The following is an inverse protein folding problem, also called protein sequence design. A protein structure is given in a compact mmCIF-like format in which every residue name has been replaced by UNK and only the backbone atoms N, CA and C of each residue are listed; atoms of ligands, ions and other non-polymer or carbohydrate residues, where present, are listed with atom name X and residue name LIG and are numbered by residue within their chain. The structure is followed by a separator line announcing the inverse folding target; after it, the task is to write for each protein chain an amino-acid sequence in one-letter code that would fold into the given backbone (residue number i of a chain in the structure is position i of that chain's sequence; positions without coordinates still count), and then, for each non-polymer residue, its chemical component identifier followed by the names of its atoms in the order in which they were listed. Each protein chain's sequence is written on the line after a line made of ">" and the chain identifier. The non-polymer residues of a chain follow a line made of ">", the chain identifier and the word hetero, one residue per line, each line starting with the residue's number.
data_IF_648313507883
#
_entry.id   IF_648313507883
#
_cell.length_a   1.000
_cell.length_b   1.000
_cell.length_c   1.000
_cell.angle_alpha   90.00
_cell.angle_beta   90.00
_cell.angle_gamma   90.00
#
_symmetry.space_group_name_H-M   'P 1'
#
loop_
_entity.id
_entity.type
_entity.pdbx_description
1 polymer ?
#
# COMPACT_ATOMS: atom_id res chain seq x y z
N UNK A 1 9.89 -9.21 9.27
CA UNK A 1 10.30 -10.65 9.36
C UNK A 1 9.16 -11.87 9.46
N UNK A 2 8.97 -12.47 8.92
CA UNK A 2 7.45 -13.00 8.72
C UNK A 2 7.93 -14.41 9.34
N UNK A 3 7.01 -15.28 9.87
CA UNK A 3 6.75 -16.90 10.81
C UNK A 3 5.85 -17.19 9.84
N UNK A 4 6.39 -18.56 9.70
CA UNK A 4 4.65 -19.35 9.03
C UNK A 4 4.78 -20.48 10.18
N UNK A 5 3.25 -21.07 9.76
CA UNK A 5 2.67 -21.87 10.35
C UNK A 5 2.68 -22.87 9.62
N UNK A 6 3.83 -24.21 9.45
CA UNK A 6 3.78 -25.08 8.70
C UNK A 6 2.84 -26.69 10.09
N UNK A 7 1.98 -27.21 9.12
CA UNK A 7 1.92 -28.91 9.59
C UNK A 7 3.09 -29.45 10.39
N UNK A 8 2.81 -29.57 11.77
CA UNK A 8 3.70 -30.62 12.13
C UNK A 8 4.02 -32.20 11.68
N UNK A 9 2.70 -32.63 11.12
CA UNK A 9 2.67 -34.05 10.82
C UNK A 9 1.79 -34.97 11.95
N UNK A 10 1.56 -33.96 12.81
CA UNK A 10 0.81 -34.64 14.05
C UNK A 10 -0.79 -34.19 14.80
N UNK A 11 -1.31 -33.22 13.56
CA UNK A 11 -2.35 -32.41 13.48
C UNK A 11 -2.28 -31.49 14.12
N UNK A 12 -1.20 -30.97 14.39
CA UNK A 12 -1.04 -28.82 14.71
C UNK A 12 0.38 -28.48 13.88
N UNK A 13 0.84 -27.51 14.03
CA UNK A 13 1.09 -26.56 13.36
C UNK A 13 2.71 -26.34 14.49
N UNK A 14 4.18 -26.21 13.65
CA UNK A 14 5.26 -25.69 14.17
C UNK A 14 5.48 -24.11 13.37
N UNK A 15 5.82 -23.50 14.01
CA UNK A 15 6.22 -21.90 13.72
C UNK A 15 7.60 -21.59 13.28
N UNK A 16 8.17 -21.76 11.90
CA UNK A 16 9.52 -21.23 11.62
C UNK A 16 9.54 -19.99 11.14
N UNK A 17 10.65 -19.65 11.12
CA UNK A 17 11.12 -17.88 10.54
C UNK A 17 11.12 -18.02 9.33
N UNK A 18 10.39 -17.05 7.93
CA UNK A 18 9.78 -16.81 7.10
C UNK A 18 10.57 -15.60 6.51
N UNK A 19 11.87 -15.15 6.64
CA UNK A 19 11.82 -14.08 6.17
C UNK A 19 11.93 -13.82 4.64
N UNK A 20 12.32 -14.57 4.03
CA UNK A 20 12.25 -14.75 2.51
C UNK A 20 10.67 -14.29 2.25
N UNK A 21 9.90 -14.24 2.88
CA UNK A 21 8.66 -13.93 2.21
C UNK A 21 8.51 -12.63 2.23
N UNK A 22 9.07 -11.40 3.56
CA UNK A 22 9.66 -10.19 2.47
C UNK A 22 9.21 -10.09 1.86
N UNK A 23 9.76 -10.60 0.60
CA UNK A 23 9.90 -10.23 -0.59
C UNK A 23 9.49 -11.45 -1.80
N UNK A 24 8.75 -12.89 -1.18
CA UNK A 24 8.45 -13.59 -2.23
C UNK A 24 6.83 -14.01 -1.63
N UNK A 25 6.11 -13.01 -0.75
CA UNK A 25 4.93 -13.37 -0.37
C UNK A 25 4.04 -12.54 -0.43
N UNK A 26 3.72 -11.88 -1.74
CA UNK A 26 2.68 -11.22 -1.68
C UNK A 26 0.94 -10.84 -1.14
N UNK A 27 0.34 -9.75 -0.87
CA UNK A 27 -0.85 -10.29 0.23
C UNK A 27 -1.83 -8.92 -0.40
N UNK A 28 -2.64 -8.78 -0.69
CA UNK A 28 -3.86 -8.07 -0.14
C UNK A 28 -3.14 -6.89 0.77
N UNK A 29 -2.86 -5.42 0.03
CA UNK A 29 -2.32 -4.39 1.15
C UNK A 29 -3.35 -3.65 1.84
N UNK A 30 -4.56 -3.75 1.53
CA UNK A 30 -5.94 -2.44 1.91
C UNK A 30 -5.31 -1.17 2.03
N UNK A 31 -5.80 -0.66 3.27
CA UNK A 31 -5.96 0.63 3.03
C UNK A 31 -4.30 1.48 2.96
N UNK A 32 -3.56 0.66 3.15
CA UNK A 32 -2.09 1.35 3.29
C UNK A 32 -1.54 2.10 1.54
N UNK A 33 -2.52 2.16 0.30
CA UNK A 33 -2.30 2.05 -1.01
C UNK A 33 -3.10 2.73 -1.13
N UNK A 34 -3.66 3.88 -0.21
CA UNK A 34 -4.54 4.77 -0.22
C UNK A 34 -3.92 6.03 -0.30
N UNK A 35 -2.75 6.55 -0.26
CA UNK A 35 -1.92 7.91 -0.11
C UNK A 35 -1.04 7.28 -1.81
N UNK A 36 -1.21 5.98 -2.57
CA UNK A 36 -0.80 5.65 -3.91
C UNK A 36 -2.21 6.25 -4.66
N UNK A 37 -3.33 5.66 -4.34
CA UNK A 37 -4.68 6.05 -5.12
C UNK A 37 -5.03 7.86 -5.03
N UNK A 38 -4.84 8.19 -3.86
CA UNK A 38 -5.57 10.02 -3.91
C UNK A 38 -4.17 10.24 -4.58
N UNK A 39 -2.99 10.21 -4.89
CA UNK A 39 -2.06 10.82 -6.07
C UNK A 39 -2.59 10.90 -7.60
N UNK A 40 -2.92 9.52 -7.43
CA UNK A 40 -3.77 9.17 -9.13
C UNK A 40 -4.78 10.46 -8.82
N UNK A 41 -5.58 10.23 -8.18
CA UNK A 41 -7.01 11.44 -8.34
C UNK A 41 -6.72 12.76 -8.47
N UNK A 42 -5.73 13.02 -7.78
CA UNK A 42 -4.81 14.45 -7.96
C UNK A 42 -4.52 14.44 -9.06
N UNK A 43 -3.54 13.73 -9.74
CA UNK A 43 -2.91 13.58 -11.13
C UNK A 43 -3.75 13.62 -12.10
N UNK A 44 -4.72 13.18 -12.14
CA UNK A 44 -6.05 13.33 -13.22
C UNK A 44 -6.94 14.41 -13.13
N UNK A 45 -7.16 14.94 -11.84
CA UNK A 45 -7.88 16.43 -11.86
C UNK A 45 -9.01 15.75 -11.44
N UNK A 46 -9.18 14.53 -10.81
CA UNK A 46 -10.14 13.98 -10.69
C UNK A 46 -10.78 15.04 -9.11
N UNK A 47 -9.51 15.43 -8.28
CA UNK A 47 -9.81 15.90 -6.72
C UNK A 47 -8.87 16.98 -6.72
N UNK A 48 -9.74 17.94 -6.16
CA UNK A 48 -8.80 19.12 -5.72
C UNK A 48 -8.02 19.07 -3.97
N UNK A 49 -6.85 19.38 -3.78
CA UNK A 49 -6.73 19.68 -2.35
C UNK A 49 -7.59 20.37 -1.78
N UNK A 50 -7.87 19.75 -0.59
CA UNK A 50 -9.02 20.28 0.36
C UNK A 50 -10.38 19.81 0.29
N UNK A 51 -10.80 19.23 -1.03
CA UNK A 51 -11.83 18.69 -1.36
C UNK A 51 -13.02 18.43 -0.49
N UNK A 52 -13.87 18.62 -0.35
CA UNK A 52 -14.89 17.40 0.16
C UNK A 52 -15.50 17.16 -0.26
N UNK A 53 -16.00 15.81 0.11
CA UNK A 53 -16.96 14.88 -0.12
C UNK A 53 -17.74 14.33 0.74
N UNK A 54 -19.25 13.72 0.87
CA UNK A 54 -19.94 13.40 1.67
C UNK A 54 -19.45 11.74 1.56
N UNK A 55 -19.24 11.11 2.94
CA UNK A 55 -19.05 9.64 2.67
C UNK A 55 -20.00 9.01 3.20
N UNK A 56 -21.20 8.70 2.47
CA UNK A 56 -22.08 7.83 2.04
C UNK A 56 -22.14 6.89 1.72
N UNK A 57 -22.59 5.62 1.70
CA UNK A 57 -22.58 4.12 1.22
C UNK A 57 -23.29 4.21 -0.40
N UNK A 58 -22.38 3.71 -1.45
CA UNK A 58 -22.95 3.60 -2.73
C UNK A 58 -23.03 2.45 -3.27
N UNK A 59 -24.13 2.37 -4.19
CA UNK A 59 -24.77 1.23 -4.61
C UNK A 59 -24.08 1.27 -6.25
N UNK A 60 -23.98 0.44 -6.75
CA UNK A 60 -24.00 -0.05 -8.55
C UNK A 60 -24.74 -1.35 -8.53
N UNK A 61 -25.39 -1.02 -9.65
CA UNK A 61 -26.40 -2.37 -10.34
C UNK A 61 -25.97 -3.44 -10.15
N UNK A 62 -25.99 -4.44 -9.88
CA UNK A 62 -25.60 -5.96 -9.46
C UNK A 62 -24.40 -6.55 -8.57
N UNK A 63 -24.17 -5.13 -7.74
CA UNK A 63 -23.02 -5.28 -6.66
C UNK A 63 -24.11 -5.27 -5.25
N UNK A 64 -23.33 -5.68 -4.17
CA UNK A 64 -23.22 -5.43 -2.84
C UNK A 64 -23.62 -3.56 -2.54
N UNK A 65 -23.69 -3.39 -1.60
CA UNK A 65 -23.85 -1.87 -0.98
C UNK A 65 -22.00 -1.62 -0.60
N UNK A 66 -21.41 -0.21 -1.33
CA UNK A 66 -20.04 0.05 -1.07
C UNK A 66 -20.13 0.80 0.06
N UNK A 67 -19.08 0.38 1.57
CA UNK A 67 -19.57 1.35 2.38
C UNK A 67 -17.83 1.46 2.96
N UNK A 68 -17.55 2.55 3.69
CA UNK A 68 -16.33 2.63 4.72
C UNK A 68 -17.40 2.15 5.51
N UNK A 69 -16.13 2.13 6.87
CA UNK A 69 -16.26 1.11 8.18
C UNK A 69 -17.18 1.55 9.37
N UNK A 70 -17.36 2.83 8.50
CA UNK A 70 -18.31 3.19 9.60
C UNK A 70 -19.14 5.10 8.46
N UNK A 71 -19.92 5.03 8.71
CA UNK A 71 -20.58 6.38 8.22
C UNK A 71 -19.70 7.89 8.77
N UNK A 72 -19.24 8.68 7.67
CA UNK A 72 -18.33 9.55 8.36
C UNK A 72 -18.50 10.99 7.78
N UNK A 73 -19.36 10.87 7.33
CA UNK A 73 -20.43 12.49 7.25
C UNK A 73 -19.43 13.16 6.11
N UNK A 74 -18.92 14.64 5.85
CA UNK A 74 -18.51 15.43 5.15
C UNK A 74 -17.20 15.41 5.27
N UNK A 75 -16.10 15.45 4.58
CA UNK A 75 -14.83 14.83 5.13
C UNK A 75 -14.24 14.97 3.93
N UNK A 76 -12.90 15.76 4.06
CA UNK A 76 -12.07 16.25 3.34
C UNK A 76 -10.77 15.00 2.59
N UNK A 77 -9.79 15.54 2.14
CA UNK A 77 -8.89 14.39 1.32
C UNK A 77 -7.85 14.15 2.88
N UNK A 78 -7.37 15.11 3.66
CA UNK A 78 -6.48 14.73 5.03
C UNK A 78 -7.56 13.96 5.55
N UNK A 79 -8.71 14.14 5.93
CA UNK A 79 -9.65 12.94 6.96
C UNK A 79 -9.90 12.02 6.24
N UNK A 80 -9.92 11.61 4.78
CA UNK A 80 -10.05 10.62 4.24
C UNK A 80 -9.22 10.14 4.54
N UNK A 81 -8.00 10.08 4.25
CA UNK A 81 -6.63 9.39 4.62
C UNK A 81 -6.55 8.92 6.50
N UNK A 82 -6.85 9.90 6.81
CA UNK A 82 -6.83 9.53 8.17
C UNK A 82 -7.83 8.71 9.15
N UNK A 83 -9.04 8.56 8.27
CA UNK A 83 -10.23 8.12 9.11
C UNK A 83 -10.35 6.84 8.17
N UNK A 84 -9.36 6.69 7.08
CA UNK A 84 -9.37 5.34 6.01
C UNK A 84 -10.95 5.39 5.08
N UNK A 85 -11.38 6.07 4.93
CA UNK A 85 -12.46 6.17 3.85
C UNK A 85 -12.48 5.36 2.51
N UNK A 86 -13.03 4.66 2.26
CA UNK A 86 -13.21 4.07 0.99
C UNK A 86 -14.28 4.63 0.12
N UNK A 87 -15.03 4.93 0.69
CA UNK A 87 -16.09 5.82 -0.26
C UNK A 87 -15.39 7.52 -0.55
N UNK A 88 -14.73 7.72 -0.30
CA UNK A 88 -14.10 8.79 -0.80
C UNK A 88 -13.00 8.72 -1.72
N UNK A 89 -12.36 7.38 -1.32
CA UNK A 89 -11.86 6.80 -2.61
C UNK A 89 -12.18 6.60 -3.62
N UNK A 90 -13.50 5.91 -3.66
CA UNK A 90 -14.30 5.33 -4.80
C UNK A 90 -15.01 6.42 -5.49
N UNK A 91 -15.55 7.34 -4.57
CA UNK A 91 -15.89 8.56 -5.51
C UNK A 91 -14.92 9.71 -6.64
N UNK A 92 -13.33 9.01 -5.99
CA UNK A 92 -12.40 9.64 -6.55
C UNK A 92 -12.07 8.72 -7.92
N UNK A 93 -12.04 7.54 -7.93
CA UNK A 93 -12.11 6.66 -8.48
C UNK A 93 -12.93 7.04 -9.62
N UNK A 94 -14.28 6.80 -9.37
CA UNK A 94 -15.15 7.05 -10.46
C UNK A 94 -14.93 8.44 -11.40
N UNK A 95 -14.51 9.19 -10.77
CA UNK A 95 -14.10 10.47 -11.42
C UNK A 95 -13.08 10.30 -12.41
N UNK A 96 -12.24 9.89 -11.99
CA UNK A 96 -10.51 9.19 -12.41
C UNK A 96 -11.11 8.56 -13.83
N UNK A 97 -12.30 7.60 -14.01
CA UNK A 97 -13.12 6.70 -14.90
C UNK A 97 -13.82 7.56 -15.88
N UNK A 98 -14.02 8.77 -15.32
CA UNK A 98 -14.97 10.10 -15.94
C UNK A 98 -16.00 9.40 -16.07
N UNK A 99 -16.85 8.81 -14.61
CA UNK A 99 -18.25 8.48 -14.53
C UNK A 99 -18.62 9.29 -13.33
N UNK A 100 -19.90 9.91 -13.51
CA UNK A 100 -20.96 10.63 -12.19
C UNK A 100 -21.62 9.36 -12.07
N UNK A 101 -21.15 9.39 -10.43
CA UNK A 101 -22.28 8.29 -9.76
C UNK A 101 -23.32 8.38 -9.81
N UNK A 102 -24.26 7.86 -10.18
CA UNK A 102 -25.94 7.66 -10.13
C UNK A 102 -26.15 6.04 -9.29
N UNK A 103 -27.37 6.60 -8.15
CA UNK A 103 -27.58 5.09 -7.42
C UNK A 103 -28.14 4.12 -8.49
N UNK A 104 -27.51 2.82 -8.19
CA UNK A 104 -27.88 1.53 -8.64
C UNK A 104 -27.69 1.45 -10.01
N UNK A 105 -27.00 2.41 -10.84
CA UNK A 105 -26.92 2.31 -12.11
C UNK A 105 -25.18 1.40 -12.50
N UNK A 106 -24.97 0.96 -13.48
CA UNK A 106 -24.00 0.19 -14.12
C UNK A 106 -23.02 1.24 -14.21
N UNK A 107 -21.55 0.66 -13.10
CA UNK A 107 -20.50 1.13 -13.17
C UNK A 107 -19.63 0.69 -14.79
N UNK A 108 -19.24 1.02 -15.68
CA UNK A 108 -18.27 0.09 -16.35
C UNK A 108 -16.87 1.23 -16.39
N UNK A 109 -16.09 0.54 -16.75
CA UNK A 109 -14.42 1.30 -16.45
C UNK A 109 -13.70 0.18 -17.57
N UNK A 110 -13.09 1.06 -18.05
CA UNK A 110 -12.18 0.71 -19.53
C UNK A 110 -10.77 0.20 -18.75
N UNK A 111 -9.93 -0.35 -19.49
CA UNK A 111 -8.76 -1.10 -18.81
C UNK A 111 -7.81 -0.09 -18.53
N UNK A 112 -7.90 0.85 -19.28
CA UNK A 112 -6.87 2.33 -19.52
C UNK A 112 -6.84 2.63 -18.09
N UNK A 113 -8.21 2.74 -17.32
CA UNK A 113 -8.55 3.69 -16.06
C UNK A 113 -7.53 2.56 -15.07
N UNK A 114 -7.54 1.17 -15.08
CA UNK A 114 -6.69 0.24 -14.34
C UNK A 114 -5.05 0.68 -14.55
N UNK A 115 -4.91 0.82 -15.99
CA UNK A 115 -3.42 1.09 -15.95
C UNK A 115 -3.17 2.53 -15.76
N UNK A 116 -3.55 3.34 -15.73
CA UNK A 116 -3.68 4.38 -14.96
C UNK A 116 -3.05 4.40 -13.59
N UNK A 117 -3.58 3.82 -13.09
CA UNK A 117 -3.51 3.51 -11.54
C UNK A 117 -2.12 2.69 -11.21
N UNK A 118 -1.99 1.78 -11.90
CA UNK A 118 -0.83 0.68 -12.28
C UNK A 118 0.53 1.43 -12.25
N UNK A 119 0.09 1.83 -13.08
CA UNK A 119 1.68 2.72 -13.92
C UNK A 119 1.95 3.83 -12.71
N UNK A 120 1.23 4.55 -12.17
CA UNK A 120 1.55 5.30 -10.70
C UNK A 120 1.71 4.27 -10.04
N UNK A 121 1.20 3.24 -9.34
CA UNK A 121 1.84 2.52 -8.45
C UNK A 121 3.42 1.81 -8.51
N UNK A 122 3.19 1.62 -9.87
CA UNK A 122 5.09 1.07 -10.28
C UNK A 122 5.70 1.67 -9.93
N UNK A 123 5.49 3.21 -10.42
CA UNK A 123 6.68 4.55 -10.06
C UNK A 123 6.75 4.59 -8.41
N UNK A 124 6.33 3.99 -7.70
CA UNK A 124 6.50 4.05 -6.07
C UNK A 124 6.88 2.61 -5.69
N UNK A 125 7.06 1.57 -6.53
CA UNK A 125 7.59 0.01 -6.52
C UNK A 125 6.29 -0.88 -6.35
N UNK A 126 5.01 -0.57 -6.20
CA UNK A 126 3.93 -1.58 -6.25
C UNK A 126 3.50 -2.45 -7.78
N UNK A 127 3.56 -3.45 -7.90
CA UNK A 127 3.79 -4.57 -8.71
C UNK A 127 4.48 -3.94 -9.91
N UNK A 128 6.20 -4.13 -9.57
CA UNK A 128 7.34 -4.33 -10.00
C UNK A 128 7.83 -5.10 -9.47
N UNK A 129 9.49 -5.15 -9.83
CA UNK A 129 10.51 -5.60 -8.77
C UNK A 129 11.19 -4.47 -8.04
N UNK A 130 11.41 -4.58 -6.44
CA UNK A 130 11.90 -3.45 -5.96
C UNK A 130 13.43 -3.12 -6.39
N UNK A 131 13.91 -4.13 -7.30
CA UNK A 131 15.28 -4.30 -7.36
C UNK A 131 16.49 -4.68 -5.84
N UNK A 132 15.67 -5.09 -4.66
CA UNK A 132 16.20 -5.69 -4.28
C UNK A 132 17.92 -6.97 -4.86
N UNK A 133 18.64 -6.42 -4.02
CA UNK A 133 20.23 -7.55 -3.94
C UNK A 133 20.07 -8.63 -3.43
N UNK A 134 18.47 -9.96 -3.92
CA UNK A 134 18.43 -10.81 -3.86
C UNK A 134 17.87 -11.87 -5.06
N UNK A 135 18.22 -13.07 -5.02
CA UNK A 135 18.09 -13.94 -6.15
C UNK A 135 16.95 -13.89 -6.83
N UNK A 136 15.63 -13.69 -5.87
CA UNK A 136 14.00 -14.15 -5.65
C UNK A 136 13.48 -12.84 -5.23
N UNK A 137 12.67 -12.42 -6.00
CA UNK A 137 11.69 -11.10 -5.94
C UNK A 137 10.33 -11.82 -6.72
N UNK A 138 9.16 -11.33 -6.01
CA UNK A 138 7.82 -11.03 -6.51
C UNK A 138 7.37 -10.01 -7.20
N UNK A 139 6.91 -9.58 -8.01
CA UNK A 139 6.01 -8.79 -8.22
C UNK A 139 4.83 -8.53 -7.83
N UNK A 140 4.31 -9.29 -6.92
CA UNK A 140 2.97 -9.42 -7.04
C UNK A 140 2.27 -10.27 -7.66
N UNK A 141 0.62 -9.88 -7.49
CA UNK A 141 0.00 -10.49 -8.95
C UNK A 141 -0.93 -9.43 -9.39
N UNK A 142 -1.58 -9.34 -10.06
CA UNK A 142 -2.78 -8.68 -10.85
C UNK A 142 -3.50 -9.32 -11.65
N UNK A 143 -4.60 -8.48 -11.86
CA UNK A 143 -5.61 -9.68 -12.93
C UNK A 143 -6.29 -9.12 -13.98
N UNK A 144 -6.35 -9.31 -14.71
CA UNK A 144 -7.08 -8.12 -16.45
C UNK A 144 -8.35 -8.23 -16.28
N UNK A 145 -9.21 -9.23 -15.06
CA UNK A 145 -10.92 -8.34 -15.22
C UNK A 145 -10.75 -6.95 -14.78
N UNK A 146 -11.62 -6.17 -15.47
CA UNK A 146 -11.70 -4.84 -15.60
C UNK A 146 -12.97 -4.54 -15.18
N UNK A 147 -13.72 -4.94 -14.24
CA UNK A 147 -15.34 -5.09 -13.61
C UNK A 147 -15.08 -3.83 -13.22
N UNK A 148 -16.27 -2.90 -13.24
CA UNK A 148 -16.44 -1.37 -12.46
C UNK A 148 -15.87 -1.33 -10.96
N UNK A 149 -16.73 -2.75 -10.10
CA UNK A 149 -16.06 -2.61 -8.84
C UNK A 149 -14.88 -3.43 -8.56
N UNK A 150 -14.49 -4.01 -9.47
CA UNK A 150 -13.01 -4.32 -8.91
C UNK A 150 -11.67 -3.25 -8.96
N UNK A 151 -12.42 -1.86 -9.91
CA UNK A 151 -11.49 -1.06 -9.66
C UNK A 151 -11.84 -0.11 -8.19
N UNK A 152 -12.89 0.07 -7.80
CA UNK A 152 -13.54 0.29 -6.36
C UNK A 152 -12.22 -0.51 -5.30
N UNK A 153 -12.54 -1.79 -5.32
CA UNK A 153 -11.93 -2.94 -4.89
C UNK A 153 -10.07 -2.50 -5.07
N UNK A 154 -9.81 -2.32 -5.95
CA UNK A 154 -7.89 -2.01 -6.49
C UNK A 154 -7.85 -1.01 -5.17
N UNK A 155 -8.28 0.20 -5.80
CA UNK A 155 -8.02 1.66 -4.74
C UNK A 155 -8.41 1.78 -3.29
N UNK A 156 -8.87 0.57 -3.32
CA UNK A 156 -8.57 0.61 -1.79
C UNK A 156 -7.68 -0.50 -1.17
N UNK A 157 -6.98 -1.71 -1.73
CA UNK A 157 -6.03 -2.39 -1.88
C UNK A 157 -6.78 -3.48 -1.37
N UNK A 158 -7.35 -4.06 -2.47
CA UNK A 158 -8.21 -5.05 -2.24
C UNK A 158 -8.03 -6.56 -3.32
N UNK A 159 -7.53 -5.72 -4.26
CA UNK A 159 -7.23 -6.51 -5.75
C UNK A 159 -6.37 -7.16 -6.10
N UNK A 160 -5.28 -5.79 -6.51
CA UNK A 160 -3.67 -6.53 -6.56
C UNK A 160 -2.81 -6.74 -5.30
N UNK A 161 -2.01 -7.18 -5.43
CA UNK A 161 -1.46 -7.92 -4.30
C UNK A 161 -0.24 -7.25 -4.59
N UNK A 162 0.78 -7.37 -3.21
CA UNK A 162 2.00 -6.93 -3.20
C UNK A 162 2.91 -7.30 -1.77
N UNK A 163 4.07 -7.29 -2.27
CA UNK A 163 5.03 -7.72 -1.39
C UNK A 163 5.25 -6.72 0.12
N UNK A 164 5.90 -7.25 1.01
CA UNK A 164 6.51 -6.24 2.78
C UNK A 164 7.19 -5.16 1.86
N UNK A 165 8.25 -6.07 1.09
CA UNK A 165 9.21 -4.99 0.67
C UNK A 165 8.82 -3.86 -0.64
N UNK A 166 7.92 -4.55 -1.33
CA UNK A 166 6.95 -3.05 -2.32
C UNK A 166 6.58 -2.20 -1.26
N UNK A 167 5.39 -2.43 -0.31
CA UNK A 167 5.15 -1.68 0.75
C UNK A 167 6.26 -0.73 1.15
N UNK A 168 7.36 -1.61 1.41
CA UNK A 168 8.65 -0.41 2.32
C UNK A 168 8.99 0.23 1.75
N UNK A 169 9.72 0.00 0.50
CA UNK A 169 9.81 0.68 -0.67
C UNK A 169 9.08 1.74 -1.36
N UNK A 170 7.33 1.51 -1.32
CA UNK A 170 6.85 2.45 -1.38
C UNK A 170 6.35 3.85 -0.11
N UNK A 171 6.53 3.40 1.00
CA UNK A 171 6.37 4.24 2.14
C UNK A 171 7.70 5.18 2.06
N UNK A 172 8.78 4.58 1.79
CA UNK A 172 9.92 5.25 1.92
C UNK A 172 10.32 6.23 0.65
N UNK A 173 9.38 5.81 -0.50
CA UNK A 173 9.56 6.79 -1.30
C UNK A 173 8.56 7.90 -1.15
N UNK A 174 7.15 8.20 -0.33
CA UNK A 174 6.72 8.88 0.08
C UNK A 174 7.51 10.03 1.31
N UNK A 175 7.77 9.35 2.14
CA UNK A 175 8.90 9.73 2.87
C UNK A 175 9.96 10.93 2.75
N UNK A 176 10.46 10.67 1.36
CA UNK A 176 11.74 11.48 0.86
C UNK A 176 11.20 12.15 -0.44
N UNK A 177 10.18 12.60 -0.69
CA UNK A 177 9.06 13.35 -1.48
C UNK A 177 9.29 12.65 -2.86
N UNK A 178 8.96 11.65 -3.13
CA UNK A 178 8.68 10.90 -4.24
C UNK A 178 10.22 10.13 -4.73
N UNK A 179 11.56 10.07 -4.33
CA UNK A 179 12.18 9.77 -4.84
C UNK A 179 12.32 8.16 -4.35
N UNK A 180 12.39 7.14 -5.71
CA UNK A 180 12.19 5.67 -5.55
C UNK A 180 13.38 5.16 -5.35
N UNK A 181 14.35 4.94 -4.29
CA UNK A 181 15.97 4.24 -4.33
C UNK A 181 15.75 2.67 -4.25
N UNK A 182 16.52 2.04 -4.82
CA UNK A 182 16.96 0.57 -5.06
C UNK A 182 17.25 -0.22 -3.44
N UNK A 183 16.54 -0.67 -2.56
CA UNK A 183 16.68 -1.34 -1.43
C UNK A 183 18.04 -2.40 -1.79
N UNK A 184 19.12 -2.07 -0.76
CA UNK A 184 20.42 -3.18 -0.98
C UNK A 184 20.01 -3.73 0.92
N UNK A 185 21.07 -5.16 1.03
CA UNK A 185 21.53 -5.87 1.73
C UNK A 185 22.87 -5.45 2.35
N UNK A 186 23.66 -5.64 0.79
CA UNK A 186 25.42 -5.71 0.53
C UNK A 186 25.43 -4.16 1.10
N UNK A 187 26.24 -3.96 2.12
CA UNK A 187 26.72 -2.50 2.32
C UNK A 187 28.10 -2.45 1.64
N UNK A 188 29.37 -3.49 1.98
CA UNK A 188 30.86 -2.96 1.56
C UNK A 188 31.00 -4.63 1.62
N UNK A 189 32.08 -4.68 0.47
CA UNK A 189 33.00 -6.15 0.79
C UNK A 189 34.16 -5.64 0.96
N UNK A 190 34.24 -6.41 1.56
CA UNK A 190 35.90 -6.42 2.70
C UNK A 190 37.05 -6.97 1.66
N UNK A 191 38.55 -6.85 1.37
CA UNK A 191 39.28 -7.72 1.15
C UNK A 191 39.71 -9.07 2.36
N UNK A 192 39.36 -10.48 2.07
CA UNK A 192 39.63 -11.08 3.13
C UNK A 192 41.10 -10.99 3.70
N UNK A 193 41.33 -11.51 5.14
CA UNK A 193 42.54 -11.53 6.15
C UNK A 193 42.46 -12.64 6.31
N UNK A 194 43.92 -12.65 6.93
CA UNK A 194 44.12 -14.36 7.95
C UNK A 194 43.66 -14.32 8.87
N UNK A 195 43.59 -13.66 9.73
CA UNK A 195 43.15 -13.07 11.18
C UNK A 195 41.41 -12.87 11.33
N UNK A 196 41.06 -12.93 10.35
CA UNK A 196 39.31 -12.53 10.31
C UNK A 196 38.71 -11.32 10.55
N UNK A 197 39.65 -10.42 10.53
CA UNK A 197 39.54 -9.01 10.95
C UNK A 197 38.96 -8.53 9.44
N UNK A 198 38.33 -7.25 10.07
CA UNK A 198 37.84 -6.42 8.37
C UNK A 198 39.33 -5.70 7.66
N UNK A 199 39.11 -6.66 6.46
CA UNK A 199 40.23 -6.08 5.68
C UNK A 199 39.77 -4.54 4.68
N UNK A 200 40.68 -4.53 3.63
CA UNK A 200 40.62 -2.75 2.75
C UNK A 200 39.22 -2.94 2.51
N UNK A 201 38.42 -2.29 2.00
CA UNK A 201 37.22 -1.64 1.84
C UNK A 201 37.62 -1.88 -0.02
N UNK A 202 36.82 -3.24 -0.69
CA UNK A 202 36.83 -3.11 -2.27
C UNK A 202 36.09 -2.33 -2.60
N UNK A 203 34.50 -2.42 -2.44
CA UNK A 203 33.57 -2.50 -2.61
C UNK A 203 32.07 -1.46 -1.92
N UNK A 204 31.86 -0.80 -2.11
CA UNK A 204 30.43 0.44 -1.22
C UNK A 204 29.48 0.04 -1.99
N UNK A 205 28.42 0.42 -1.65
CA UNK A 205 27.28 0.26 -2.17
C UNK A 205 26.72 2.00 -2.46
N UNK A 206 26.78 2.29 -3.55
CA UNK A 206 26.55 3.42 -3.84
C UNK A 206 24.63 3.32 -3.78
N UNK A 207 24.35 5.00 -3.25
CA UNK A 207 22.84 4.90 -3.36
C UNK A 207 22.36 4.97 -5.06
N UNK A 208 21.12 3.87 -5.11
CA UNK A 208 21.00 4.26 -6.57
C UNK A 208 19.49 4.05 -6.54
N UNK A 209 19.13 5.84 -7.51
CA UNK A 209 17.59 6.23 -7.69
C UNK A 209 16.92 5.94 -8.73
N UNK A 210 16.02 4.94 -8.37
CA UNK A 210 15.28 4.05 -9.89
C UNK A 210 14.46 5.14 -10.70
N UNK A 211 13.78 6.00 -10.24
CA UNK A 211 13.35 6.79 -10.59
C UNK A 211 12.36 8.31 -10.03
N UNK A 212 12.05 9.14 -10.30
CA UNK A 212 11.13 10.49 -9.47
C UNK A 212 10.27 9.84 -9.81
N UNK A 213 9.19 10.00 -8.78
CA UNK A 213 7.56 9.54 -9.21
C UNK A 213 6.78 10.78 -9.71
N UNK A 214 6.50 10.97 -10.80
CA UNK A 214 5.66 11.74 -11.48
C UNK A 214 4.51 12.64 -11.19
N UNK A 215 4.61 13.17 -10.31
CA UNK A 215 3.57 13.63 -9.36
C UNK A 215 4.11 15.17 -8.61
N UNK A 216 3.56 15.80 -8.94
CA UNK A 216 3.62 17.70 -8.33
C UNK A 216 4.05 17.62 -6.87
N UNK A 217 4.82 18.64 -6.21
CA UNK A 217 5.36 17.99 -4.76
C UNK A 217 4.39 18.40 -4.05
N UNK A 218 3.49 19.41 -3.87
CA UNK A 218 1.89 19.91 -3.44
C UNK A 218 1.34 18.38 -3.21
N UNK A 219 1.38 17.83 -4.24
CA UNK A 219 0.38 16.31 -3.83
C UNK A 219 1.05 15.20 -2.72
N UNK A 220 2.47 15.16 -3.50
CA UNK A 220 3.15 14.66 -2.24
C UNK A 220 2.78 15.00 -0.63
N UNK A 221 3.17 16.25 -0.38
CA UNK A 221 2.90 16.91 0.71
C UNK A 221 1.78 16.85 1.19
N UNK A 222 0.80 16.90 0.24
CA UNK A 222 -0.79 16.69 0.98
C UNK A 222 -0.89 15.27 1.77
N UNK A 223 -0.24 14.47 0.62
CA UNK A 223 -0.70 12.92 1.36
C UNK A 223 0.11 12.38 2.29
N UNK A 224 1.62 13.45 2.57
CA UNK A 224 2.45 13.10 3.98
C UNK A 224 1.58 14.23 4.77
N UNK A 225 0.86 15.01 4.62
CA UNK A 225 0.05 15.40 5.36
C UNK A 225 -1.43 14.47 6.00
N UNK A 226 -1.63 13.73 4.92
CA UNK A 226 -2.79 12.76 5.40
C UNK A 226 -2.10 11.42 6.51
N UNK A 227 -1.21 11.12 5.94
CA UNK A 227 -0.39 10.69 6.72
C UNK A 227 0.06 10.65 8.48
N UNK A 228 0.54 11.89 8.31
CA UNK A 228 0.28 12.48 9.67
C UNK A 228 -0.61 12.80 10.64
N UNK A 229 -1.78 12.61 9.74
CA UNK A 229 -3.06 13.03 10.95
C UNK A 229 -3.43 11.49 10.65
N UNK A 230 -3.45 10.33 10.70
CA UNK A 230 -3.64 9.21 10.86
C UNK A 230 -2.83 8.91 12.41
N UNK A 231 -2.27 9.29 12.74
CA UNK A 231 -1.36 8.70 13.63
C UNK A 231 -1.14 10.27 14.80
N UNK A 232 -1.66 11.45 14.27
CA UNK A 232 -1.88 12.70 15.29
C UNK A 232 -2.91 12.91 15.57
N UNK A 233 -3.66 13.27 14.59
CA UNK A 233 -5.08 14.02 14.91
C UNK A 233 -5.94 13.09 15.88
N UNK A 234 -6.87 13.53 16.79
CA UNK A 234 -7.35 12.67 17.95
C UNK A 234 -8.26 11.79 17.08
N UNK A 235 -8.86 11.78 15.55
CA UNK A 235 -9.83 10.79 15.42
C UNK A 235 -9.01 9.67 14.35
N UNK A 236 -7.58 10.06 13.80
CA UNK A 236 -6.88 9.21 13.76
C UNK A 236 -6.70 7.68 14.02
N UNK A 237 -6.57 6.61 13.16
CA UNK A 237 -6.23 5.00 13.17
C UNK A 237 -5.55 4.60 13.93
N UNK A 238 -4.09 5.58 13.74
CA UNK A 238 -3.17 5.20 14.08
C UNK A 238 -3.01 5.50 15.55
N UNK A 239 -3.39 6.15 16.13
CA UNK A 239 -3.24 7.43 16.76
C UNK A 239 -3.29 7.25 18.37
N UNK A 240 -3.91 6.20 18.64
CA UNK A 240 -3.74 4.96 19.75
C UNK A 240 -3.03 3.87 20.32
N UNK A 241 -2.33 3.50 18.79
CA UNK A 241 -1.45 2.75 18.43
C UNK A 241 -0.24 2.73 18.26
N UNK A 242 -0.10 3.82 17.83
CA UNK A 242 1.18 4.37 17.51
C UNK A 242 2.02 5.76 18.37
N UNK A 243 3.70 5.54 18.62
CA UNK A 243 3.55 6.29 19.69
C UNK A 243 4.11 7.58 19.28
N UNK A 244 3.04 8.31 19.69
CA UNK A 244 3.82 9.86 18.67
C UNK A 244 4.98 10.81 19.45
N UNK A 245 5.29 10.29 20.01
CA UNK A 245 6.95 10.70 20.87
C UNK A 245 7.91 10.98 19.78
N UNK A 246 7.79 10.24 18.70
CA UNK A 246 8.78 10.30 17.64
C UNK A 246 8.08 10.64 16.31
N UNK A 247 7.11 11.82 16.51
CA UNK A 247 6.29 12.37 15.39
C UNK A 247 6.39 11.53 13.89
N UNK A 248 5.72 10.16 14.24
CA UNK A 248 5.23 9.30 13.22
C UNK A 248 4.40 9.96 12.26
N UNK A 249 4.59 9.28 10.62
CA UNK A 249 3.77 9.43 9.75
C UNK A 249 2.87 8.14 9.16
N UNK A 250 1.74 7.49 8.74
CA UNK A 250 1.84 6.62 8.11
C UNK A 250 0.58 6.00 7.62
N UNK A 251 0.24 4.40 7.42
CA UNK A 251 -1.46 4.51 7.39
C UNK A 251 -1.35 2.93 7.84
N UNK A 252 -2.50 2.95 8.33
CA UNK A 252 -3.35 1.69 8.61
C UNK A 252 -3.92 0.76 6.99
N UNK A 253 -3.66 -0.09 7.47
CA UNK A 253 -4.71 -1.25 6.26
C UNK A 253 -4.73 -2.44 7.19
N UNK A 254 -6.43 -2.84 6.44
CA UNK A 254 -7.16 -4.06 6.63
C UNK A 254 -7.50 -5.06 5.12
N UNK A 255 -7.44 -5.94 4.94
CA UNK A 255 -7.70 -6.61 4.15
C UNK A 255 -8.24 -7.92 3.95
N UNK A 256 -9.35 -8.11 3.50
CA UNK A 256 -9.76 -9.24 3.24
C UNK A 256 -9.20 -10.47 2.69
N UNK A 257 -8.94 -12.03 3.08
CA UNK A 257 -7.76 -12.52 2.49
C UNK A 257 -8.41 -13.63 2.34
N UNK A 258 -7.97 -15.26 2.72
CA UNK A 258 -8.68 -16.49 2.54
C UNK A 258 -7.40 -17.02 3.07
N UNK A 259 -7.43 -18.43 3.41
CA UNK A 259 -6.77 -19.45 3.88
C UNK A 259 -6.94 -20.13 4.07
N UNK A 260 -6.14 -21.52 3.31
CA UNK A 260 -6.95 -23.07 3.92
C UNK A 260 -6.02 -23.20 4.95
N UNK A 261 -7.28 -23.61 6.13
CA UNK A 261 -6.96 -23.69 7.35
C UNK A 261 -7.68 -25.07 7.75
N UNK A 262 -7.92 -25.98 7.13
CA UNK A 262 -8.77 -27.55 7.06
C UNK A 262 -7.17 -28.46 6.50
N UNK A 263 -6.63 -27.83 5.49
CA UNK A 263 -5.77 -28.60 4.81
C UNK A 263 -6.12 -29.08 3.65
N UNK A 264 -7.44 -29.01 2.89
CA UNK A 264 -7.67 -29.54 2.13
C UNK A 264 -7.44 -29.25 0.88
N UNK A 265 -6.15 -28.50 0.20
CA UNK A 265 -5.87 -27.86 -0.44
C UNK A 265 -6.47 -26.80 -1.11
N UNK A 266 -8.11 -25.79 -0.61
CA UNK A 266 -8.80 -25.27 -1.03
C UNK A 266 -8.66 -23.72 0.32
N UNK A 267 -8.19 -22.62 -0.52
CA UNK A 267 -8.19 -21.43 0.34
C UNK A 267 -9.78 -20.45 0.26
N UNK A 268 -10.26 -21.43 0.79
CA UNK A 268 -11.59 -21.03 1.13
C UNK A 268 -12.48 -20.07 2.75
N UNK A 269 -11.24 -19.99 3.42
CA UNK A 269 -11.38 -19.96 4.74
C UNK A 269 -11.39 -17.97 4.71
N UNK A 270 -12.37 -17.54 5.16
CA UNK A 270 -12.21 -16.15 4.94
C UNK A 270 -11.31 -15.51 6.21
N UNK A 271 -10.31 -15.18 6.69
CA UNK A 271 -9.65 -14.20 7.21
C UNK A 271 -9.13 -12.68 7.07
N UNK A 272 -8.51 -12.34 8.11
CA UNK A 272 -8.37 -10.62 7.96
C UNK A 272 -6.70 -10.47 7.84
N UNK A 273 -5.92 -10.29 7.09
CA UNK A 273 -5.09 -9.29 7.26
C UNK A 273 -4.85 -7.80 7.67
N UNK A 274 -3.58 -7.38 8.89
CA UNK A 274 -3.67 -6.19 8.94
C UNK A 274 -2.55 -5.88 8.73
N UNK A 275 -2.18 -4.15 8.46
CA UNK A 275 -1.21 -4.10 7.91
C UNK A 275 -0.86 -2.47 8.51
N UNK A 276 0.46 -2.00 8.94
CA UNK A 276 1.06 -0.76 8.55
C UNK A 276 2.10 -0.31 8.23
N UNK A 277 2.11 0.91 7.44
CA UNK A 277 3.07 1.38 7.09
C UNK A 277 3.27 2.49 7.66
N UNK A 278 4.88 3.15 7.60
CA UNK A 278 4.89 4.44 8.46
C UNK A 278 6.55 4.84 8.26
N UNK A 279 6.74 5.73 8.45
CA UNK A 279 8.17 6.49 8.99
C UNK A 279 8.24 7.81 10.36
N UNK A 280 9.18 7.91 10.72
CA UNK A 280 9.61 8.55 11.83
C UNK A 280 11.03 9.71 11.43
N UNK A 281 10.89 11.01 11.82
CA UNK A 281 9.70 11.60 12.33
C UNK A 281 9.65 12.09 10.55
N UNK A 282 8.11 12.78 10.65
CA UNK A 282 7.67 13.19 9.58
C UNK A 282 8.27 13.90 8.54
N UNK A 283 9.24 15.13 9.32
CA UNK A 283 9.37 15.97 8.14
C UNK A 283 10.91 15.41 8.06
N UNK A 284 11.64 14.74 8.59
CA UNK A 284 12.80 14.29 8.07
C UNK A 284 12.99 12.72 8.49
N UNK A 285 12.55 12.28 7.52
CA UNK A 285 12.68 10.59 7.58
C UNK A 285 13.95 9.99 8.07
N UNK A 286 14.19 8.75 8.71
CA UNK A 286 15.33 8.25 8.77
C UNK A 286 14.91 6.67 8.43
#
# INVERSE_FOLDING_TARGET
>A
AGKQALPDGNGGYRIIDYTAGVVTSPMTSGSVVKGASMLVAYNQGAIKIGEYQQDECIKLAGTKQKCSWKTLGRINDIDALALSSNVYQFKAAMKVAGYQYHYNMPFKVDKSTFDIYRNTFQEFGLGVQTGIDLPVESKGTSSDNTAGGLLLDFVMGQYDTYTPMQLSQYISTIANRGTRYQPHLLKEVHKATDDNSLGEVIYTFEANALNKVNTKEEYLDRVREGFHAVTTKSYGLGRNYIDASHDPSGKTGTSQSFTDSDGDGKIDTPTVSTAFIGYAPTDSPK
#
